data_IF_681925803587
#
_entry.id   IF_681925803587
#
_cell.length_a   1.000
_cell.length_b   1.000
_cell.length_c   1.000
_cell.angle_alpha   90.00
_cell.angle_beta   90.00
_cell.angle_gamma   90.00
#
_symmetry.space_group_name_H-M   'P 1'
#
loop_
_entity.id
_entity.type
_entity.pdbx_description
1 polymer ?
#
# COMPACT_ATOMS: atom_id res chain seq x y z
N UNK A 1 25.13 20.86 2.03
CA UNK A 1 24.96 19.49 2.73
C UNK A 1 23.40 19.47 3.10
N UNK A 2 22.77 19.08 2.40
CA UNK A 2 21.51 18.94 2.47
C UNK A 2 21.21 17.68 3.83
N UNK A 3 20.43 18.58 5.25
CA UNK A 3 20.15 17.59 5.76
C UNK A 3 19.18 16.27 5.65
N UNK A 4 19.57 15.27 6.64
CA UNK A 4 19.56 14.17 6.13
C UNK A 4 18.05 14.48 6.71
N UNK A 5 16.75 14.27 5.26
CA UNK A 5 15.30 14.19 5.68
C UNK A 5 15.11 12.76 6.41
N UNK A 6 14.37 12.44 7.32
CA UNK A 6 14.01 11.67 7.58
C UNK A 6 13.23 10.55 7.00
N UNK A 7 13.80 8.98 6.04
CA UNK A 7 13.41 8.10 4.93
C UNK A 7 12.39 7.90 5.27
N UNK A 8 11.06 7.83 4.12
CA UNK A 8 10.02 7.83 4.36
C UNK A 8 9.73 5.70 4.88
N UNK A 9 8.75 5.83 5.42
CA UNK A 9 8.10 4.38 5.00
C UNK A 9 8.67 3.42 4.11
N UNK A 10 7.80 3.74 2.82
CA UNK A 10 8.67 3.74 1.72
C UNK A 10 10.25 3.74 1.00
N UNK A 11 10.58 4.22 1.62
CA UNK A 11 12.15 4.49 1.33
C UNK A 11 12.51 3.39 1.90
N UNK A 12 12.32 3.39 3.55
CA UNK A 12 12.84 2.32 4.08
C UNK A 12 12.56 0.59 3.74
N UNK A 13 11.22 0.76 2.95
CA UNK A 13 10.92 -0.67 3.16
C UNK A 13 11.56 -0.66 1.36
N UNK A 14 11.73 -0.14 0.35
CA UNK A 14 12.51 -0.51 -0.89
C UNK A 14 14.31 -0.14 -0.56
N UNK A 15 14.32 0.29 0.55
CA UNK A 15 15.89 -0.50 1.22
C UNK A 15 15.99 -1.81 1.58
N UNK A 16 14.89 -2.20 2.23
CA UNK A 16 14.99 -3.69 2.78
C UNK A 16 14.98 -4.44 1.61
N UNK A 17 13.91 -4.41 0.92
CA UNK A 17 13.25 -4.95 -0.52
C UNK A 17 14.63 -5.63 -1.21
N UNK A 18 15.66 -4.48 -1.39
CA UNK A 18 16.90 -4.06 -2.60
C UNK A 18 18.02 -5.17 -1.48
N UNK A 19 17.67 -5.42 -0.01
CA UNK A 19 18.61 -6.12 0.73
C UNK A 19 17.98 -7.60 0.76
N UNK A 20 17.08 -7.96 -0.04
CA UNK A 20 16.45 -9.10 0.29
C UNK A 20 15.70 -9.43 1.84
N UNK A 21 15.41 -8.46 2.47
CA UNK A 21 14.94 -8.48 3.76
C UNK A 21 13.44 -8.66 4.04
N UNK A 22 12.67 -8.17 2.92
CA UNK A 22 11.42 -8.61 2.64
C UNK A 22 11.02 -8.43 0.93
N UNK A 23 9.89 -9.42 0.81
CA UNK A 23 8.94 -9.70 -0.01
C UNK A 23 8.54 -8.48 -1.06
N UNK A 24 8.89 -8.91 -2.43
CA UNK A 24 7.91 -7.96 -3.43
C UNK A 24 6.22 -7.13 -2.68
N UNK A 25 5.96 -8.40 -2.22
CA UNK A 25 4.33 -8.17 -1.90
C UNK A 25 4.12 -7.17 -0.68
N UNK A 26 5.52 -7.72 0.14
CA UNK A 26 5.58 -6.83 1.72
C UNK A 26 5.64 -4.97 1.17
N UNK A 27 6.62 -5.08 0.21
CA UNK A 27 6.75 -3.78 -0.48
C UNK A 27 5.59 -3.14 -1.14
N UNK A 28 4.52 -3.67 -1.79
CA UNK A 28 3.50 -3.00 -2.38
C UNK A 28 2.67 -2.93 -1.24
N UNK A 29 2.20 -4.02 -0.16
CA UNK A 29 1.76 -3.91 1.15
C UNK A 29 2.19 -2.02 1.91
N UNK A 30 3.47 -1.73 1.76
CA UNK A 30 3.46 -0.71 2.19
C UNK A 30 3.59 0.74 1.40
N UNK A 31 3.80 0.06 0.20
CA UNK A 31 3.30 1.26 -0.69
C UNK A 31 2.11 1.46 -0.47
N UNK A 32 1.02 0.76 -0.90
CA UNK A 32 -0.39 0.75 -1.03
C UNK A 32 -0.79 1.56 0.40
N UNK A 33 0.06 1.41 1.79
CA UNK A 33 -0.28 2.17 3.09
C UNK A 33 0.37 3.70 2.95
N UNK A 34 1.27 3.97 1.94
CA UNK A 34 1.90 5.49 1.95
C UNK A 34 1.09 6.31 1.47
N UNK A 35 1.15 7.42 1.20
CA UNK A 35 1.61 8.76 0.41
C UNK A 35 2.55 8.87 -0.62
N UNK A 36 2.31 8.96 -2.01
CA UNK A 36 3.08 9.22 -2.55
C UNK A 36 2.69 10.46 -3.56
N UNK A 37 3.45 10.98 -4.70
CA UNK A 37 3.29 12.07 -5.22
C UNK A 37 3.52 11.42 -6.84
N UNK A 38 2.24 11.47 -7.75
CA UNK A 38 2.62 11.46 -8.78
C UNK A 38 2.85 12.74 -9.14
N UNK A 39 3.49 13.33 -10.70
CA UNK A 39 3.66 14.22 -11.43
C UNK A 39 2.89 13.82 -12.75
N UNK A 40 2.44 15.07 -13.61
CA UNK A 40 1.57 15.20 -14.58
C UNK A 40 1.34 16.25 -15.24
N UNK A 41 1.07 16.99 -16.49
CA UNK A 41 0.99 17.82 -17.13
C UNK A 41 -0.23 18.91 -16.43
N UNK A 42 -0.98 18.06 -15.44
CA UNK A 42 -2.48 19.02 -15.83
C UNK A 42 -2.75 18.63 -13.92
N UNK A 43 -3.30 19.54 -13.05
CA UNK A 43 -3.45 19.43 -11.89
C UNK A 43 -5.31 17.79 -11.84
N UNK A 44 -4.96 17.08 -11.44
CA UNK A 44 -5.68 16.17 -11.26
C UNK A 44 -6.74 16.84 -9.77
N UNK A 45 -8.31 16.83 -10.23
CA UNK A 45 -8.94 16.68 -8.62
C UNK A 45 -8.29 15.80 -7.41
N UNK A 46 -8.71 16.38 -6.30
CA UNK A 46 -8.05 15.66 -4.92
C UNK A 46 -7.87 14.20 -5.10
N UNK A 47 -7.27 13.31 -4.90
CA UNK A 47 -7.25 11.83 -4.86
C UNK A 47 -7.70 11.57 -5.98
N UNK A 48 -7.52 11.99 -7.22
CA UNK A 48 -7.75 11.51 -8.34
C UNK A 48 -5.83 11.26 -9.04
N UNK A 49 -6.14 10.04 -10.33
CA UNK A 49 -4.69 10.31 -11.07
C UNK A 49 -5.03 11.27 -11.61
N UNK A 50 -3.83 12.37 -12.42
CA UNK A 50 -3.70 12.97 -13.17
C UNK A 50 -3.82 12.06 -14.76
N UNK A 51 -4.69 12.68 -15.82
CA UNK A 51 -5.31 12.12 -17.00
C UNK A 51 -3.83 12.16 -17.93
N UNK A 52 -2.81 12.78 -17.75
CA UNK A 52 -1.39 12.90 -18.10
C UNK A 52 -0.34 12.40 -17.15
N UNK A 53 -0.35 10.88 -16.76
CA UNK A 53 0.68 10.89 -15.47
C UNK A 53 2.21 10.74 -16.20
N UNK A 54 3.52 10.69 -15.45
CA UNK A 54 4.43 10.99 -15.54
C UNK A 54 5.11 9.88 -16.19
N UNK A 55 4.90 8.99 -17.31
CA UNK A 55 4.92 7.52 -17.69
C UNK A 55 6.68 7.27 -18.40
N UNK A 56 7.56 6.23 -17.94
CA UNK A 56 8.66 6.17 -18.27
C UNK A 56 8.68 4.58 -19.19
N UNK A 57 8.86 5.33 -20.62
CA UNK A 57 8.85 4.25 -21.30
C UNK A 57 10.29 3.16 -21.12
N UNK A 58 10.60 2.26 -20.59
CA UNK A 58 11.78 1.31 -20.63
C UNK A 58 12.09 -0.03 -21.50
N UNK A 59 12.40 0.40 -22.59
CA UNK A 59 12.31 -0.39 -23.85
C UNK A 59 10.26 -0.92 -24.71
N UNK A 60 10.45 -2.53 -24.15
CA UNK A 60 9.43 -2.96 -24.26
C UNK A 60 8.05 -2.73 -23.22
N UNK A 61 8.59 -1.50 -21.61
CA UNK A 61 7.90 -2.05 -20.54
C UNK A 61 7.27 -0.67 -20.25
N UNK A 62 6.03 -0.10 -20.32
CA UNK A 62 5.71 1.40 -19.91
C UNK A 62 5.76 1.41 -17.92
N UNK A 63 6.33 2.09 -17.56
CA UNK A 63 6.35 2.01 -16.31
C UNK A 63 5.17 3.81 -15.19
N UNK A 64 4.96 3.57 -14.42
CA UNK A 64 4.10 5.32 -13.97
C UNK A 64 5.49 5.19 -12.64
N UNK A 65 5.73 6.39 -13.09
CA UNK A 65 6.83 7.43 -12.27
C UNK A 65 5.91 8.00 -11.39
N UNK A 66 6.57 7.51 -9.97
CA UNK A 66 6.12 7.48 -8.64
C UNK A 66 7.14 8.34 -7.78
N UNK A 67 6.76 9.16 -6.73
CA UNK A 67 7.63 9.99 -6.25
C UNK A 67 7.47 9.62 -4.50
N UNK A 68 8.52 9.66 -3.55
CA UNK A 68 7.97 9.12 -2.31
C UNK A 68 7.99 10.32 -1.76
N UNK A 69 8.40 11.60 -2.04
CA UNK A 69 8.04 12.94 -2.17
C UNK A 69 8.20 14.64 -2.85
N UNK A 70 7.63 15.12 -3.10
CA UNK A 70 7.99 16.18 -4.06
C UNK A 70 9.84 16.27 -3.80
N UNK A 71 10.67 16.95 -3.07
CA UNK A 71 12.27 16.92 -3.19
C UNK A 71 12.56 16.15 -4.32
N UNK A 72 11.83 14.92 -4.41
CA UNK A 72 12.32 13.74 -5.55
C UNK A 72 11.33 13.88 -6.50
N UNK A 73 10.88 14.51 -6.73
CA UNK A 73 9.85 15.02 -8.03
C UNK A 73 10.47 16.29 -8.55
N UNK A 74 11.39 17.35 -7.52
CA UNK A 74 11.71 18.75 -7.92
C UNK A 74 12.61 18.72 -9.21
N UNK A 75 13.18 17.40 -9.83
CA UNK A 75 14.02 17.69 -11.07
C UNK A 75 12.76 17.03 -12.58
N UNK A 76 11.88 16.52 -12.03
CA UNK A 76 11.06 16.31 -12.83
C UNK A 76 9.92 17.58 -13.40
N UNK A 77 9.80 18.30 -12.45
CA UNK A 77 8.90 19.32 -11.87
C UNK A 77 8.40 20.51 -13.12
N UNK A 78 9.92 20.60 -14.13
CA UNK A 78 10.14 21.45 -15.15
C UNK A 78 9.63 20.52 -16.39
N UNK A 79 9.30 19.80 -16.31
CA UNK A 79 8.54 18.95 -17.80
C UNK A 79 7.03 18.44 -16.88
N UNK A 80 7.04 18.40 -15.87
CA UNK A 80 5.78 17.61 -15.46
C UNK A 80 4.99 18.99 -14.02
N UNK A 81 4.73 20.14 -14.78
CA UNK A 81 4.45 21.25 -13.26
C UNK A 81 2.86 20.85 -12.33
N UNK A 82 2.51 19.75 -12.57
CA UNK A 82 1.00 19.82 -11.88
C UNK A 82 1.82 18.19 -11.01
N UNK A 83 1.85 18.82 -9.61
CA UNK A 83 1.93 17.77 -8.25
C UNK A 83 0.30 17.19 -8.07
N UNK A 84 0.42 16.08 -8.18
CA UNK A 84 -1.26 14.82 -7.36
C UNK A 84 -0.54 14.03 -6.22
N UNK A 85 -0.63 14.32 -4.65
CA UNK A 85 -0.39 13.50 -3.72
C UNK A 85 -1.92 12.77 -4.00
N UNK A 86 -0.90 11.31 -3.95
CA UNK A 86 -2.59 10.29 -3.89
C UNK A 86 -2.12 9.28 -3.06
N UNK A 87 -3.33 8.39 -2.54
CA UNK A 87 -2.85 6.95 -1.82
C UNK A 87 -2.22 5.82 -2.99
N UNK A 88 -1.45 5.24 -2.14
CA UNK A 88 -0.63 4.46 -3.01
C UNK A 88 -1.80 3.58 -3.07
N UNK A 89 -2.61 2.89 -2.49
CA UNK A 89 -3.62 1.95 -2.52
C UNK A 89 -4.77 2.63 -4.02
N UNK A 90 -4.90 4.28 -3.96
CA UNK A 90 -5.46 4.23 -5.43
C UNK A 90 -4.64 4.44 -6.70
N UNK A 91 -3.58 3.98 -6.55
CA UNK A 91 -1.99 3.93 -7.38
C UNK A 91 -2.57 2.71 -8.00
N UNK A 92 -2.66 1.74 -7.21
CA UNK A 92 -2.27 0.20 -7.17
C UNK A 92 -4.00 0.12 -8.03
N UNK A 93 -5.13 0.48 -7.35
CA UNK A 93 -6.77 0.16 -7.77
C UNK A 93 -6.83 0.61 -8.95
N UNK A 94 -6.17 1.47 -9.47
CA UNK A 94 -6.64 2.77 -10.75
C UNK A 94 -5.78 2.21 -11.76
N UNK A 95 -4.61 1.40 -11.47
CA UNK A 95 -3.25 1.41 -12.52
C UNK A 95 -4.47 0.37 -13.42
N UNK A 96 -3.99 0.44 -15.13
CA UNK A 96 -4.38 -0.24 -15.75
C UNK A 96 -3.35 -1.57 -16.17
N UNK A 97 -4.02 -2.74 -16.44
CA UNK A 97 -3.45 -3.96 -16.57
C UNK A 97 -2.16 -3.98 -17.69
N UNK A 98 -0.94 -4.51 -17.42
CA UNK A 98 -0.08 -4.32 -17.93
C UNK A 98 1.46 -3.34 -17.84
N UNK A 99 0.39 -2.17 -16.87
CA UNK A 99 1.13 -0.89 -16.77
C UNK A 99 2.49 -1.87 -15.19
N UNK A 100 3.93 -0.71 -15.63
CA UNK A 100 4.63 -1.70 -14.53
C UNK A 100 4.95 -0.06 -13.16
N UNK A 101 5.16 0.02 -12.16
CA UNK A 101 5.51 1.54 -11.57
C UNK A 101 6.97 1.19 -11.65
N UNK A 102 7.58 2.82 -11.57
CA UNK A 102 8.82 2.70 -10.79
C UNK A 102 8.78 4.23 -9.82
N UNK A 103 9.41 3.69 -8.48
CA UNK A 103 9.69 4.25 -7.61
C UNK A 103 10.91 5.02 -7.44
N UNK A 104 10.90 6.44 -7.55
CA UNK A 104 11.63 7.27 -7.21
C UNK A 104 12.79 6.75 -8.46
N UNK A 105 12.38 7.55 -9.92
CA UNK A 105 13.45 7.15 -11.12
C UNK A 105 14.98 8.05 -10.50
N UNK A 106 15.79 7.28 -11.39
CA UNK A 106 17.35 8.31 -11.06
C UNK A 106 17.79 8.02 -9.85
N UNK A 107 17.13 7.66 -8.78
CA UNK A 107 17.22 8.08 -7.38
C UNK A 107 18.65 6.41 -6.97
N UNK A 108 19.42 6.54 -6.07
CA UNK A 108 19.76 5.07 -5.34
C UNK A 108 18.86 4.64 -4.33
N UNK A 109 17.65 4.86 -4.13
CA UNK A 109 16.14 4.28 -3.83
C UNK A 109 15.45 4.02 -4.64
N UNK A 110 16.12 3.94 -6.06
CA UNK A 110 14.74 3.88 -6.99
C UNK A 110 14.10 2.21 -6.87
N UNK A 111 13.08 2.16 -7.03
CA UNK A 111 12.74 0.54 -7.39
C UNK A 111 11.36 0.59 -8.10
N UNK A 112 12.01 -0.64 -9.30
CA UNK A 112 11.09 -1.06 -10.08
C UNK A 112 10.23 -1.86 -9.48
N UNK A 113 8.60 -1.88 -10.25
CA UNK A 113 7.55 -3.21 -9.64
C UNK A 113 6.92 -3.49 -11.48
N UNK A 114 7.19 -4.92 -11.32
CA UNK A 114 6.69 -4.79 -13.12
C UNK A 114 5.46 -5.15 -12.52
N UNK A 115 4.33 -5.06 -14.25
CA UNK A 115 3.06 -5.71 -14.02
C UNK A 115 2.55 -6.08 -13.22
N UNK A 116 3.38 -7.51 -13.75
CA UNK A 116 2.58 -9.02 -12.98
C UNK A 116 2.29 -9.15 -11.36
N UNK A 117 3.17 -8.36 -11.06
CA UNK A 117 3.92 -8.37 -9.19
C UNK A 117 2.29 -7.40 -8.77
N UNK A 118 2.07 -6.25 -9.49
CA UNK A 118 0.96 -5.37 -8.92
C UNK A 118 -0.45 -6.16 -9.61
N UNK A 119 -0.56 -6.94 -10.54
CA UNK A 119 -1.89 -7.69 -10.76
C UNK A 119 -1.85 -8.70 -9.68
N UNK A 120 -0.73 -9.63 -9.20
CA UNK A 120 -1.25 -10.50 -8.19
C UNK A 120 -1.66 -9.88 -6.97
N UNK A 121 -1.14 -8.59 -6.49
CA UNK A 121 -1.35 -7.65 -5.61
C UNK A 121 -2.60 -7.59 -5.35
N UNK A 122 -2.91 -6.66 -6.62
CA UNK A 122 -4.51 -6.39 -6.51
C UNK A 122 -5.63 -7.55 -6.73
N UNK A 123 -5.16 -8.48 -7.46
CA UNK A 123 -6.31 -9.94 -6.78
C UNK A 123 -5.89 -10.08 -5.94
N UNK A 124 -5.41 -10.60 -4.83
CA UNK A 124 -4.91 -10.51 -3.84
C UNK A 124 -5.45 -9.98 -2.76
N UNK A 125 -5.67 -8.36 -2.74
CA UNK A 125 -6.22 -7.34 -2.23
C UNK A 125 -7.81 -7.51 -2.58
N UNK A 126 -8.42 -7.47 -3.63
CA UNK A 126 -9.48 -7.97 -4.00
C UNK A 126 -10.42 -9.21 -3.41
N UNK A 127 -9.25 -10.34 -2.89
CA UNK A 127 -10.08 -11.13 -2.82
C UNK A 127 -10.35 -10.87 -1.07
N UNK A 128 -9.01 -10.55 -0.54
CA UNK A 128 -9.34 -10.02 1.02
C UNK A 128 -10.20 -9.20 1.14
N UNK A 129 -10.61 -8.49 0.46
CA UNK A 129 -11.70 -7.43 1.10
C UNK A 129 -12.98 -8.32 0.78
N UNK A 130 -13.28 -8.99 -0.08
CA UNK A 130 -14.39 -10.24 -0.18
C UNK A 130 -14.74 -11.39 1.27
N UNK A 131 -13.30 -11.62 1.97
CA UNK A 131 -13.53 -12.24 2.97
C UNK A 131 -13.83 -11.47 4.45
N UNK A 132 -13.04 -10.61 4.17
CA UNK A 132 -13.40 -9.52 5.15
C UNK A 132 -15.08 -8.85 5.43
N UNK A 133 -16.18 -9.65 4.85
CA UNK A 133 -17.09 -9.60 5.46
C UNK A 133 -17.49 -11.13 5.79
N UNK A 134 -16.67 -11.92 6.04
CA UNK A 134 -17.86 -13.18 6.38
C UNK A 134 -16.81 -13.59 8.30
N UNK A 135 -15.94 -12.73 8.53
CA UNK A 135 -14.67 -12.87 9.63
C UNK A 135 -15.69 -12.03 10.68
N UNK A 136 -16.16 -11.05 10.66
CA UNK A 136 -16.94 -10.16 12.02
C UNK A 136 -18.34 -10.99 12.04
N UNK A 137 -18.55 -12.32 11.83
CA UNK A 137 -19.51 -13.43 12.11
C UNK A 137 -18.98 -14.67 12.91
N UNK A 138 -18.12 -14.70 13.21
CA UNK A 138 -17.22 -16.13 13.75
C UNK A 138 -16.87 -15.83 15.15
N UNK A 139 -16.95 -14.66 15.77
CA UNK A 139 -16.59 -14.61 17.03
C UNK A 139 -17.45 -14.70 18.46
N UNK A 140 -18.95 -15.30 18.12
CA UNK A 140 -20.01 -15.41 19.13
C UNK A 140 -20.52 -16.84 19.13
N UNK A 141 -19.92 -17.62 18.98
CA UNK A 141 -20.22 -18.94 19.20
C UNK A 141 -19.61 -20.43 19.21
N UNK A 142 -18.68 -20.05 20.44
CA UNK A 142 -18.32 -21.14 21.09
C UNK A 142 -18.41 -21.32 22.97
N UNK A 143 -19.59 -20.35 23.31
CA UNK A 143 -19.90 -20.61 24.64
C UNK A 143 -20.61 -21.77 25.40
N UNK A 144 -19.64 -23.14 25.12
CA UNK A 144 -20.16 -24.13 26.08
C UNK A 144 -21.35 -24.27 26.75
N UNK A 145 -22.50 -25.29 25.97
CA UNK A 145 -23.32 -25.38 26.67
C UNK A 145 -22.50 -27.00 27.68
N UNK A 146 -22.59 -26.57 29.07
CA UNK A 146 -22.55 -27.80 29.95
C UNK A 146 -23.35 -27.08 31.35
N UNK A 147 -24.83 -27.76 31.62
CA UNK A 147 -25.21 -27.61 32.70
C UNK A 147 -24.70 -28.84 33.41
N UNK A 148 -24.86 -28.43 34.64
CA UNK A 148 -25.25 -29.38 35.86
C UNK A 148 -26.88 -28.73 36.28
N UNK A 149 -27.64 -29.15 36.30
CA UNK A 149 -28.60 -29.70 37.32
C UNK A 149 -28.33 -29.67 39.02
N UNK A 150 -29.55 -28.99 39.32
CA UNK A 150 -30.01 -29.11 40.42
C UNK A 150 -29.47 -29.57 42.01
N UNK A 151 -29.33 -28.99 42.88
CA UNK A 151 -29.87 -29.09 44.15
C UNK A 151 -29.38 -28.46 45.46
N UNK A 152 -30.47 -27.78 46.19
CA UNK A 152 -30.03 -27.46 47.65
C UNK A 152 -30.48 -28.44 48.49
N UNK A 153 -30.49 -28.38 49.84
CA UNK A 153 -29.46 -27.30 51.02
C UNK A 153 -29.14 -27.98 52.16
N UNK A 154 -28.31 -27.03 52.92
CA UNK A 154 -27.95 -27.42 53.96
C UNK A 154 -27.14 -26.41 54.60
N UNK A 155 -28.04 -25.60 55.89
CA UNK A 155 -27.39 -25.29 57.36
C UNK A 155 -25.49 -24.47 57.54
N UNK A 156 -26.35 -23.61 58.00
CA UNK A 156 -25.91 -22.50 59.28
C UNK A 156 -24.42 -22.94 59.28
N UNK A 157 -23.72 -21.32 60.09
CA UNK A 157 -23.41 -21.12 61.19
C UNK A 157 -22.11 -20.36 61.02
N UNK A 158 -21.94 -19.25 62.10
CA UNK A 158 -20.85 -18.53 62.43
C UNK A 158 -20.42 -17.41 61.56
N UNK A 159 -20.73 -16.14 62.11
CA UNK A 159 -20.21 -15.05 63.21
C UNK A 159 -21.01 -14.47 64.46
#
# INVERSE_FOLDING_TARGET
MSAARPATALERAIARAQQGSISPVTLLWTLSASEIVLLGMEKPPAGALPSSPFLLEDGAKTLLALFTHEDRAQPFLEANPATAPVSGMTVLTRLPDGLGIIVNPGSRLGCEIPAASISEFVEELLSTVIEGSDHAARADAHAVGLRPRIASPCTAQLV
#
